data_IF_254942792435
#
_entry.id   IF_254942792435
#
_cell.length_a   1.000
_cell.length_b   1.000
_cell.length_c   1.000
_cell.angle_alpha   90.00
_cell.angle_beta   90.00
_cell.angle_gamma   90.00
#
_symmetry.space_group_name_H-M   'P 1'
#
loop_
_entity.id
_entity.type
_entity.pdbx_description
1 polymer ?
#
# COMPACT_ATOMS: atom_id res chain seq x y z
N UNK A 1 62.64 37.10 -4.98
CA UNK A 1 61.23 37.97 -5.68
C UNK A 1 60.65 36.46 -6.27
N UNK A 2 59.66 36.31 -6.07
CA UNK A 2 57.85 36.57 -5.62
C UNK A 2 57.18 35.95 -6.48
N UNK A 3 56.75 35.02 -6.98
CA UNK A 3 55.52 34.16 -7.68
C UNK A 3 54.46 34.34 -7.00
N UNK A 4 53.48 35.04 -7.18
CA UNK A 4 52.30 34.37 -6.61
C UNK A 4 51.51 33.34 -7.26
N UNK A 5 50.95 32.30 -6.40
CA UNK A 5 50.29 31.31 -6.15
C UNK A 5 48.78 31.47 -6.32
N UNK A 6 47.76 31.82 -7.26
CA UNK A 6 46.44 32.52 -6.60
C UNK A 6 45.76 30.58 -6.34
N UNK A 7 45.02 30.51 -5.05
CA UNK A 7 44.82 29.28 -4.97
C UNK A 7 42.71 29.81 -4.72
N UNK A 8 42.25 29.63 -5.61
CA UNK A 8 41.14 29.15 -6.02
C UNK A 8 39.80 28.09 -5.15
N UNK A 9 39.38 28.53 -3.96
CA UNK A 9 39.23 27.44 -2.95
C UNK A 9 37.43 27.39 -3.48
N UNK A 10 37.37 25.66 -4.46
CA UNK A 10 36.09 25.90 -5.49
C UNK A 10 35.50 25.04 -3.66
N UNK A 11 34.95 25.50 -3.12
CA UNK A 11 33.89 24.79 -1.66
C UNK A 11 32.89 24.35 -2.44
N UNK A 12 32.36 23.01 -3.02
CA UNK A 12 31.84 22.79 -3.46
C UNK A 12 30.15 22.71 -2.87
N UNK A 13 28.64 23.70 -3.60
CA UNK A 13 27.59 24.20 -2.50
C UNK A 13 27.21 22.92 -2.37
N UNK A 14 27.20 22.07 -1.25
CA UNK A 14 26.17 21.13 -1.06
C UNK A 14 24.24 21.60 -0.75
N UNK A 15 23.87 21.51 -1.71
CA UNK A 15 22.15 22.08 -1.86
C UNK A 15 21.52 21.02 -1.25
N UNK A 16 21.55 22.13 0.35
CA UNK A 16 20.80 20.95 1.37
C UNK A 16 19.19 21.06 0.67
N UNK A 17 18.90 19.50 0.78
CA UNK A 17 18.06 19.31 0.47
C UNK A 17 16.72 19.56 1.72
N UNK A 18 15.90 20.38 1.14
CA UNK A 18 14.66 20.76 2.20
C UNK A 18 13.53 19.14 2.33
N UNK A 19 13.39 19.24 3.67
CA UNK A 19 12.36 18.19 4.02
C UNK A 19 11.14 18.18 2.80
N UNK A 20 9.85 19.48 2.19
CA UNK A 20 9.62 19.64 1.36
C UNK A 20 10.17 18.68 0.03
N UNK A 21 11.22 19.29 -0.13
CA UNK A 21 11.96 18.24 -1.46
C UNK A 21 12.05 16.91 -1.50
N UNK A 22 12.26 16.56 -0.46
CA UNK A 22 12.75 14.99 -0.17
C UNK A 22 10.69 14.26 -0.40
N UNK A 23 9.99 15.16 0.83
CA UNK A 23 8.56 14.56 0.75
C UNK A 23 8.19 15.10 -0.73
N UNK A 24 8.14 15.93 -1.25
CA UNK A 24 7.17 16.06 -3.16
C UNK A 24 7.91 14.95 -4.05
N UNK A 25 9.29 14.17 -3.72
CA UNK A 25 10.18 13.54 -4.17
C UNK A 25 9.47 11.94 -3.82
N UNK A 26 9.00 11.95 -2.30
CA UNK A 26 8.31 10.02 -2.00
C UNK A 26 7.05 10.44 -2.39
N UNK A 27 6.18 11.38 -2.89
CA UNK A 27 5.08 12.00 -3.39
C UNK A 27 4.61 11.73 -4.98
N UNK A 28 5.72 11.40 -5.93
CA UNK A 28 5.83 11.45 -6.93
C UNK A 28 4.97 9.75 -7.27
N UNK A 29 4.39 9.80 -8.35
CA UNK A 29 4.14 8.78 -9.04
C UNK A 29 4.84 8.59 -10.63
N UNK A 30 4.97 7.42 -10.94
CA UNK A 30 5.56 6.68 -11.79
C UNK A 30 4.70 6.75 -13.44
N UNK A 31 4.64 7.67 -14.29
CA UNK A 31 3.59 7.94 -14.96
C UNK A 31 3.16 7.04 -16.04
N UNK A 32 4.30 5.82 -16.47
CA UNK A 32 4.74 4.84 -16.79
C UNK A 32 3.77 3.74 -16.47
N UNK A 33 3.62 3.67 -15.24
CA UNK A 33 2.71 2.36 -15.19
C UNK A 33 1.63 2.31 -15.67
N UNK A 34 1.29 1.38 -16.21
CA UNK A 34 0.31 0.85 -16.84
C UNK A 34 -0.77 0.10 -16.31
N UNK A 35 -1.38 0.95 -15.45
CA UNK A 35 -2.21 0.46 -14.45
C UNK A 35 -3.67 1.27 -14.81
N UNK A 36 -4.92 0.39 -14.91
CA UNK A 36 -6.33 0.91 -15.26
C UNK A 36 -6.78 2.06 -14.79
N UNK A 37 -7.28 2.98 -15.32
CA UNK A 37 -7.96 3.84 -14.65
C UNK A 37 -8.28 3.96 -13.58
N UNK A 38 -9.48 3.19 -13.12
CA UNK A 38 -10.21 2.83 -12.06
C UNK A 38 -9.48 2.20 -11.26
N UNK A 39 -8.24 1.45 -11.08
CA UNK A 39 -7.06 1.35 -10.10
C UNK A 39 -6.48 2.45 -9.76
N UNK A 40 -6.18 3.29 -10.42
CA UNK A 40 -5.61 4.85 -10.19
C UNK A 40 -6.78 5.85 -9.42
N UNK A 41 -8.40 5.32 -9.70
CA UNK A 41 -9.39 6.41 -9.42
C UNK A 41 -9.29 5.67 -7.38
N UNK A 42 -9.69 4.52 -7.58
CA UNK A 42 -9.14 3.63 -6.06
C UNK A 42 -8.30 4.22 -5.25
N UNK A 43 -6.99 3.92 -5.98
CA UNK A 43 -5.76 4.28 -5.41
C UNK A 43 -5.49 5.84 -4.80
N UNK A 44 -6.32 6.66 -5.84
CA UNK A 44 -6.16 8.44 -5.30
C UNK A 44 -6.99 8.93 -4.00
N UNK A 45 -8.04 7.92 -4.09
CA UNK A 45 -9.54 7.56 -2.98
C UNK A 45 -8.72 7.19 -1.47
N UNK A 46 -8.00 6.23 -1.72
CA UNK A 46 -7.34 5.75 -0.45
C UNK A 46 -6.13 6.10 -0.31
N UNK A 47 -5.45 7.08 -0.98
CA UNK A 47 -4.66 7.99 -0.87
C UNK A 47 -4.83 8.92 0.00
N UNK A 48 -6.10 9.93 -0.06
CA UNK A 48 -7.01 10.94 0.67
C UNK A 48 -7.43 10.57 2.34
N UNK A 49 -7.83 8.97 2.40
CA UNK A 49 -8.40 8.12 3.67
C UNK A 49 -6.91 8.34 4.46
N UNK A 50 -5.95 7.63 3.99
CA UNK A 50 -4.74 7.55 4.57
C UNK A 50 -4.07 8.99 4.71
N UNK A 51 -4.34 9.88 4.38
CA UNK A 51 -2.96 11.09 4.69
C UNK A 51 -4.35 11.52 5.87
N UNK A 52 -5.72 11.68 6.00
CA UNK A 52 -7.07 11.84 6.82
C UNK A 52 -6.26 10.71 8.16
N UNK A 53 -6.49 9.71 8.07
CA UNK A 53 -6.14 9.12 9.01
C UNK A 53 -4.36 9.55 9.81
N UNK A 54 -3.43 9.75 9.14
CA UNK A 54 -2.34 9.98 9.16
C UNK A 54 -2.04 11.81 10.05
N UNK A 55 -2.85 12.47 9.48
CA UNK A 55 -3.40 13.71 10.50
C UNK A 55 -4.00 13.46 11.69
N UNK A 56 -4.92 12.71 11.49
CA UNK A 56 -5.84 12.77 12.74
C UNK A 56 -4.15 11.78 13.62
N UNK A 57 -3.24 10.92 13.60
CA UNK A 57 -2.28 11.03 13.89
C UNK A 57 -1.16 11.48 14.39
N UNK A 58 -1.27 12.88 13.89
CA UNK A 58 -0.08 13.92 13.77
C UNK A 58 0.67 13.43 13.33
N UNK A 59 1.19 12.54 11.98
CA UNK A 59 2.15 12.41 11.55
C UNK A 59 2.00 13.25 10.27
N UNK A 60 2.14 14.57 10.14
CA UNK A 60 2.06 15.71 9.03
C UNK A 60 2.88 15.21 7.38
N UNK A 61 4.06 14.28 8.13
CA UNK A 61 4.80 14.16 6.63
C UNK A 61 4.24 13.25 5.61
N UNK A 62 3.57 11.73 6.21
CA UNK A 62 2.77 11.35 5.66
C UNK A 62 1.64 11.49 5.03
N UNK A 63 0.87 12.25 5.95
CA UNK A 63 -0.27 13.30 5.78
C UNK A 63 -0.02 13.92 4.15
N UNK A 64 0.95 15.05 4.77
CA UNK A 64 1.39 15.30 3.10
C UNK A 64 2.08 15.20 1.94
N UNK A 65 2.73 13.57 2.16
CA UNK A 65 2.80 12.55 1.25
C UNK A 65 1.76 12.17 0.26
N UNK A 66 0.52 11.87 1.32
CA UNK A 66 -0.73 10.89 0.85
C UNK A 66 -1.32 11.65 -0.24
N UNK A 67 -1.76 13.31 0.52
CA UNK A 67 -2.63 14.26 -0.11
C UNK A 67 -2.12 14.37 -1.57
N UNK A 68 -0.76 15.18 -1.67
CA UNK A 68 0.38 15.49 -2.52
C UNK A 68 0.01 13.84 -3.87
N UNK A 69 0.12 12.59 -3.25
CA UNK A 69 0.29 11.92 -4.23
C UNK A 69 -1.01 11.56 -5.13
N UNK A 70 -1.85 11.92 -4.49
CA UNK A 70 -3.28 11.97 -4.79
C UNK A 70 -3.73 13.15 -5.87
N UNK A 71 -3.34 14.39 -5.51
CA UNK A 71 -3.10 15.36 -6.78
C UNK A 71 -2.57 14.81 -8.03
N UNK A 72 -1.09 14.28 -7.60
CA UNK A 72 0.08 13.91 -8.46
C UNK A 72 -1.28 13.18 -9.74
N UNK A 73 -2.32 12.33 -8.95
CA UNK A 73 -2.56 10.84 -9.84
C UNK A 73 -3.56 12.13 -10.55
N UNK A 74 -4.27 12.39 -9.45
CA UNK A 74 -5.23 13.22 -10.57
C UNK A 74 -4.59 14.30 -11.62
N UNK A 75 -3.63 15.33 -11.86
CA UNK A 75 -3.38 16.14 -12.62
C UNK A 75 -2.31 15.08 -13.31
N UNK A 76 -1.99 14.39 -13.51
CA UNK A 76 -0.96 13.42 -14.27
C UNK A 76 -1.82 12.45 -15.30
N UNK A 77 -2.97 11.58 -14.49
CA UNK A 77 -4.04 10.19 -15.20
C UNK A 77 -4.76 10.62 -15.78
N UNK A 78 -5.25 11.56 -14.79
CA UNK A 78 -7.37 12.17 -15.03
C UNK A 78 -7.13 12.88 -16.11
N UNK A 79 -6.35 14.28 -15.84
CA UNK A 79 -6.14 15.50 -16.63
C UNK A 79 -6.30 15.35 -18.35
N UNK A 80 -5.67 14.42 -18.54
CA UNK A 80 -5.36 14.06 -19.78
C UNK A 80 -6.53 13.13 -20.59
N UNK A 81 -7.58 12.54 -19.78
CA UNK A 81 -8.82 11.98 -20.43
C UNK A 81 -9.78 12.95 -21.43
N UNK A 82 -9.92 12.32 -22.57
CA UNK A 82 -10.57 12.68 -23.36
C UNK A 82 -11.98 12.62 -22.72
N UNK A 83 -13.05 13.74 -22.98
CA UNK A 83 -14.24 13.89 -23.08
C UNK A 83 -14.98 12.47 -23.48
N UNK A 84 -15.75 11.92 -22.68
CA UNK A 84 -16.44 10.79 -23.13
C UNK A 84 -15.05 9.37 -22.71
N UNK A 85 -14.11 9.53 -21.80
CA UNK A 85 -13.28 8.56 -20.89
C UNK A 85 -14.50 7.37 -20.04
N UNK A 86 -14.78 6.48 -19.51
CA UNK A 86 -15.97 5.59 -19.41
C UNK A 86 -16.01 5.84 -17.61
N UNK A 87 -14.46 5.85 -16.73
CA UNK A 87 -13.78 6.46 -15.55
C UNK A 87 -14.79 7.94 -15.49
N UNK A 88 -14.64 8.83 -16.06
CA UNK A 88 -15.38 10.53 -15.96
C UNK A 88 -16.71 10.49 -15.85
N UNK A 89 -17.27 9.09 -16.14
CA UNK A 89 -18.56 8.86 -15.81
C UNK A 89 -18.93 8.72 -14.14
N UNK A 90 -17.66 7.76 -13.74
CA UNK A 90 -17.91 7.04 -12.59
C UNK A 90 -18.37 8.18 -11.18
N UNK A 91 -18.98 7.44 -10.14
CA UNK A 91 -19.59 8.74 -9.17
C UNK A 91 -18.23 9.15 -8.19
N UNK A 92 -17.30 7.88 -8.29
CA UNK A 92 -15.99 7.88 -7.32
C UNK A 92 -15.22 9.20 -7.96
N UNK A 93 -14.89 9.25 -9.17
CA UNK A 93 -14.07 10.03 -10.12
C UNK A 93 -14.73 11.86 -9.91
N UNK A 94 -16.22 11.76 -9.63
CA UNK A 94 -17.11 12.88 -9.43
C UNK A 94 -16.00 13.50 -8.00
N UNK A 95 -16.44 12.33 -6.91
CA UNK A 95 -16.46 12.81 -5.90
C UNK A 95 -14.99 12.94 -5.65
N UNK A 96 -13.74 12.08 -6.16
CA UNK A 96 -12.62 12.78 -6.03
C UNK A 96 -12.05 14.29 -6.44
N UNK A 97 -12.80 13.85 -7.64
CA UNK A 97 -12.32 16.06 -8.41
C UNK A 97 -12.95 17.05 -7.18
N UNK A 98 -14.21 16.74 -6.74
CA UNK A 98 -14.53 17.59 -6.09
C UNK A 98 -13.92 17.91 -4.87
N UNK A 99 -13.93 16.61 -3.88
CA UNK A 99 -12.55 16.43 -2.81
C UNK A 99 -11.66 17.06 -2.94
N UNK A 100 -10.78 16.97 -4.16
CA UNK A 100 -9.28 17.82 -4.52
C UNK A 100 -9.50 18.97 -4.41
N UNK A 101 -10.67 19.35 -5.28
CA UNK A 101 -10.64 20.95 -5.53
C UNK A 101 -11.47 21.65 -4.01
N UNK A 102 -11.67 20.98 -3.32
CA UNK A 102 -12.74 21.65 -2.37
C UNK A 102 -11.94 22.01 -1.17
N UNK A 103 -11.13 21.11 -0.95
CA UNK A 103 -10.67 20.78 0.72
C UNK A 103 -9.28 20.27 1.03
N UNK A 104 -9.00 19.28 -0.05
CA UNK A 104 -7.31 18.60 -0.40
C UNK A 104 -6.18 19.52 -0.18
N UNK A 105 -6.69 20.33 -1.37
CA UNK A 105 -5.70 21.44 -1.75
C UNK A 105 -5.29 22.29 -0.20
N UNK A 106 -6.09 23.35 0.35
CA UNK A 106 -6.22 23.97 1.04
C UNK A 106 -5.38 22.64 2.39
N UNK A 107 -5.74 22.07 2.67
CA UNK A 107 -5.32 21.09 3.53
C UNK A 107 -3.84 20.98 3.45
N UNK A 108 -3.38 20.62 2.14
CA UNK A 108 -2.17 20.46 1.30
C UNK A 108 -1.37 21.31 1.63
N UNK A 109 -2.00 22.87 1.56
CA UNK A 109 -1.35 24.06 1.56
C UNK A 109 -0.81 24.36 3.14
N UNK A 110 -1.56 23.99 4.09
CA UNK A 110 -1.79 23.96 5.53
C UNK A 110 -0.52 22.98 5.95
N UNK A 111 -0.78 21.59 5.66
CA UNK A 111 0.45 20.98 5.67
C UNK A 111 1.83 21.60 5.29
N UNK A 112 1.84 22.14 3.88
CA UNK A 112 3.30 22.16 3.60
C UNK A 112 3.79 23.93 4.26
N UNK A 113 3.10 24.65 4.79
CA UNK A 113 3.35 26.14 5.83
C UNK A 113 3.96 25.69 7.30
N UNK A 114 3.26 23.83 7.19
CA UNK A 114 3.54 23.92 8.73
C UNK A 114 5.30 22.73 8.43
N UNK A 115 5.31 21.92 7.55
CA UNK A 115 6.60 21.45 6.92
C UNK A 115 7.29 22.40 6.51
N UNK A 116 7.09 23.70 6.21
CA UNK A 116 8.31 24.30 5.43
C UNK A 116 9.61 25.32 6.60
N UNK A 117 8.65 25.09 7.75
CA UNK A 117 9.66 25.48 8.99
C UNK A 117 10.18 24.24 9.40
N UNK A 118 10.38 22.92 9.48
CA UNK A 118 10.70 21.97 10.46
C UNK A 118 12.17 21.78 9.41
N UNK A 119 13.23 21.62 10.36
CA UNK A 119 14.31 21.18 9.82
C UNK A 119 14.71 19.96 9.85
N UNK A 120 15.05 19.38 8.01
CA UNK A 120 15.18 18.26 7.88
C UNK A 120 16.46 17.90 8.45
N UNK A 121 16.28 16.80 9.29
CA UNK A 121 17.25 16.32 9.66
C UNK A 121 17.67 15.40 8.76
N UNK A 122 18.22 14.81 8.04
CA UNK A 122 18.80 13.59 6.94
C UNK A 122 18.88 12.49 8.30
N UNK A 123 18.09 11.95 7.99
CA UNK A 123 18.38 10.35 8.67
C UNK A 123 20.27 9.86 8.07
N UNK A 124 20.72 10.19 8.10
CA UNK A 124 22.23 10.10 8.10
C UNK A 124 22.58 9.63 9.53
N UNK A 125 22.95 8.60 9.84
CA UNK A 125 23.21 7.77 11.66
C UNK A 125 21.91 7.47 12.87
N UNK A 126 21.12 6.90 12.19
CA UNK A 126 20.15 5.96 12.81
C UNK A 126 20.87 4.56 13.10
N UNK A 127 21.73 4.41 12.79
CA UNK A 127 22.90 3.05 12.55
C UNK A 127 23.97 3.06 13.52
N UNK A 128 24.38 4.25 14.72
CA UNK A 128 25.10 4.40 15.42
C UNK A 128 24.85 5.13 16.78
N UNK A 129 23.56 4.04 17.34
CA UNK A 129 23.65 4.02 18.98
C UNK A 129 24.94 2.30 18.74
N UNK A 130 25.90 3.01 19.59
CA UNK A 130 27.08 2.67 19.53
C UNK A 130 26.44 1.55 20.92
N UNK A 131 26.61 0.43 20.58
CA UNK A 131 26.57 -0.57 21.65
C UNK A 131 27.98 -0.20 22.43
N UNK A 132 27.80 -0.47 23.40
CA UNK A 132 29.40 -0.15 24.58
C UNK A 132 30.14 -1.16 24.22
N UNK A 133 31.32 -1.33 24.29
CA UNK A 133 32.07 -2.48 24.45
C UNK A 133 31.42 -3.10 25.37
N UNK A 134 31.15 -3.05 26.56
CA UNK A 134 30.83 -4.08 27.76
C UNK A 134 29.54 -4.75 27.17
N UNK A 135 28.41 -4.23 26.02
CA UNK A 135 27.63 -4.51 25.63
C UNK A 135 27.57 -5.47 24.31
N UNK A 136 28.86 -5.62 23.59
CA UNK A 136 29.52 -5.86 22.37
C UNK A 136 30.34 -7.42 23.12
N UNK A 137 30.74 -6.83 24.15
CA UNK A 137 31.53 -8.56 24.92
C UNK A 137 30.69 -9.53 24.82
N UNK A 138 29.61 -8.68 25.61
CA UNK A 138 28.60 -9.66 26.08
C UNK A 138 27.86 -10.37 25.21
N UNK A 139 27.64 -9.60 23.94
CA UNK A 139 27.18 -10.16 22.45
C UNK A 139 28.29 -11.59 21.99
N UNK A 140 29.28 -11.39 21.84
CA UNK A 140 30.55 -11.83 21.16
C UNK A 140 30.97 -13.10 22.20
N UNK A 141 30.58 -12.82 23.73
CA UNK A 141 31.00 -13.81 24.77
C UNK A 141 29.87 -15.05 24.14
N UNK A 142 28.22 -14.44 24.50
CA UNK A 142 27.36 -15.37 24.33
C UNK A 142 27.58 -15.73 22.67
N UNK A 143 27.93 -15.37 21.89
CA UNK A 143 28.15 -15.90 20.44
C UNK A 143 29.62 -16.61 20.24
N UNK A 144 30.10 -16.76 20.90
CA UNK A 144 31.83 -17.13 21.25
C UNK A 144 30.91 -18.84 22.33
N UNK A 145 30.08 -18.82 23.16
CA UNK A 145 29.24 -20.01 23.96
C UNK A 145 28.73 -20.66 23.18
N UNK A 146 28.19 -20.34 21.67
CA UNK A 146 26.77 -20.60 21.01
C UNK A 146 27.81 -21.91 20.15
N UNK A 147 29.08 -21.23 19.44
CA UNK A 147 29.54 -21.69 18.51
C UNK A 147 31.13 -21.87 18.70
N UNK A 148 31.48 -22.26 19.28
CA UNK A 148 32.98 -22.74 19.58
C UNK A 148 33.85 -23.01 18.01
N UNK A 149 34.84 -21.85 17.41
CA UNK A 149 35.11 -21.77 16.56
C UNK A 149 36.31 -23.11 16.41
N UNK A 150 36.13 -24.14 15.70
CA UNK A 150 37.03 -24.93 14.78
C UNK A 150 37.71 -24.37 13.86
N UNK A 151 39.22 -24.16 13.87
CA UNK A 151 40.80 -23.40 13.55
C UNK A 151 40.26 -23.94 11.50
N UNK A 152 39.45 -23.07 10.73
CA UNK A 152 40.66 -22.77 9.28
C UNK A 152 40.41 -21.63 8.71
N UNK A 153 41.39 -21.10 8.69
CA UNK A 153 42.36 -20.31 7.73
C UNK A 153 41.39 -19.08 7.00
N UNK A 154 41.65 -17.87 7.24
CA UNK A 154 41.18 -16.71 6.60
C UNK A 154 42.11 -16.07 5.11
N UNK A 155 41.36 -16.17 4.04
CA UNK A 155 41.84 -15.12 2.73
C UNK A 155 41.48 -14.39 2.36
N UNK A 156 41.13 -12.68 2.60
CA UNK A 156 40.86 -11.59 2.28
C UNK A 156 40.78 -11.07 0.89
N UNK A 157 39.56 -10.47 0.45
CA UNK A 157 40.04 -9.01 -0.65
C UNK A 157 38.82 -8.69 -0.79
N UNK A 158 39.30 -6.87 -0.90
CA UNK A 158 38.02 -5.84 -1.15
C UNK A 158 38.80 -5.29 -1.76
N UNK A 159 38.00 -4.73 -2.25
CA UNK A 159 37.63 -3.43 -3.44
C UNK A 159 36.45 -2.57 -4.22
N UNK A 160 36.05 -1.22 -4.23
CA UNK A 160 35.04 -0.71 -4.28
C UNK A 160 35.42 0.20 -5.28
N UNK A 161 34.36 0.62 -6.01
CA UNK A 161 33.78 1.92 -6.98
C UNK A 161 33.78 2.24 -8.69
N UNK A 162 33.25 3.34 -9.04
CA UNK A 162 31.67 3.74 -8.78
C UNK A 162 31.42 4.02 -10.20
N UNK A 163 30.07 4.96 -10.25
CA UNK A 163 29.54 5.50 -11.64
C UNK A 163 29.21 7.12 -11.32
N UNK A 164 29.01 7.73 -12.87
CA UNK A 164 28.49 8.82 -12.81
C UNK A 164 27.37 9.49 -12.86
N UNK A 165 26.82 10.84 -12.73
CA UNK A 165 25.20 10.78 -12.95
C UNK A 165 25.84 12.85 -13.52
N UNK A 166 24.79 12.97 -14.64
CA UNK A 166 24.72 14.18 -14.50
C UNK A 166 23.71 15.37 -14.24
N UNK A 167 23.74 16.27 -13.74
CA UNK A 167 23.13 16.89 -12.92
C UNK A 167 21.63 18.26 -13.97
N UNK A 168 20.82 18.45 -12.73
CA UNK A 168 20.09 20.23 -13.28
C UNK A 168 19.42 20.65 -12.00
N UNK A 169 19.24 21.84 -11.98
CA UNK A 169 19.09 22.88 -10.88
C UNK A 169 17.12 23.49 -10.88
N UNK A 170 17.00 23.82 -9.27
CA UNK A 170 16.03 24.06 -8.53
C UNK A 170 15.93 25.62 -8.54
N UNK A 171 14.59 25.95 -8.49
CA UNK A 171 13.92 27.28 -8.44
C UNK A 171 12.00 26.93 -8.52
N UNK A 172 12.01 25.80 -8.54
CA UNK A 172 10.60 26.06 -9.28
C UNK A 172 9.20 26.11 -8.02
N UNK A 173 9.49 25.42 -6.64
CA UNK A 173 8.26 25.23 -5.91
C UNK A 173 6.92 25.83 -5.72
N UNK A 174 7.44 27.25 -5.39
CA UNK A 174 6.26 28.85 -5.42
C UNK A 174 5.65 28.89 -6.74
N UNK A 175 6.38 28.40 -7.62
CA UNK A 175 5.73 28.84 -8.98
C UNK A 175 4.62 27.67 -9.18
N UNK A 176 4.86 26.43 -8.88
CA UNK A 176 4.48 25.38 -9.26
C UNK A 176 2.79 25.28 -7.92
N UNK A 177 3.13 26.20 -6.98
CA UNK A 177 1.48 25.59 -6.77
C UNK A 177 0.94 26.46 -6.90
N UNK A 178 1.09 27.93 -7.24
CA UNK A 178 0.45 29.56 -8.02
C UNK A 178 -0.07 29.02 -9.40
N UNK A 179 0.64 28.33 -10.02
CA UNK A 179 0.45 27.89 -11.19
C UNK A 179 -0.65 26.68 -11.20
N UNK A 180 -0.52 26.10 -10.01
CA UNK A 180 -1.51 24.81 -10.14
C UNK A 180 -3.04 25.52 -9.97
N UNK A 181 -2.92 26.35 -8.88
CA UNK A 181 -4.11 27.09 -8.33
C UNK A 181 -4.79 27.82 -9.49
N UNK A 182 -3.70 28.57 -10.70
CA UNK A 182 -4.53 29.46 -11.23
C UNK A 182 -4.93 28.55 -12.23
N UNK A 183 -4.85 27.11 -12.95
CA UNK A 183 -5.03 26.18 -13.39
C UNK A 183 -6.78 25.66 -12.92
N UNK A 184 -6.72 25.31 -11.84
CA UNK A 184 -7.84 24.98 -11.65
C UNK A 184 -8.77 26.11 -11.56
N UNK A 185 -8.81 27.74 -11.67
CA UNK A 185 -9.52 28.40 -11.93
C UNK A 185 -9.90 28.92 -13.06
N UNK A 186 -9.33 28.66 -14.58
CA UNK A 186 -9.51 28.67 -16.20
C UNK A 186 -10.57 27.49 -16.03
N UNK A 187 -10.24 26.53 -15.27
CA UNK A 187 -11.05 25.03 -15.61
C UNK A 187 -12.79 25.20 -15.47
N UNK A 188 -12.91 25.95 -14.07
CA UNK A 188 -14.69 26.27 -13.80
C UNK A 188 -15.02 27.49 -14.15
N UNK A 189 -14.13 28.40 -14.58
CA UNK A 189 -14.84 29.47 -15.64
C UNK A 189 -15.14 28.85 -17.02
N UNK A 190 -14.33 27.79 -17.91
CA UNK A 190 -15.02 27.17 -18.94
C UNK A 190 -16.00 26.11 -18.85
N UNK A 191 -16.21 25.87 -17.01
CA UNK A 191 -17.59 24.63 -17.13
C UNK A 191 -18.92 25.78 -16.89
N UNK A 192 -18.93 26.66 -16.37
CA UNK A 192 -19.90 27.53 -15.67
C UNK A 192 -20.49 28.49 -17.18
N UNK A 193 -19.65 28.77 -18.29
CA UNK A 193 -19.85 29.13 -19.14
C UNK A 193 -20.91 28.09 -20.22
N UNK A 194 -20.68 27.12 -20.01
CA UNK A 194 -20.99 25.83 -21.10
C UNK A 194 -22.90 25.87 -20.34
N UNK A 195 -22.84 25.73 -19.15
CA UNK A 195 -24.02 25.48 -18.70
C UNK A 195 -25.03 26.46 -18.52
N UNK A 196 -24.86 27.61 -19.30
CA UNK A 196 -25.36 28.72 -19.78
C UNK A 196 -26.17 28.85 -20.67
N UNK A 197 -26.00 27.62 -21.68
CA UNK A 197 -26.03 27.71 -22.65
C UNK A 197 -27.28 26.39 -23.43
N UNK A 198 -28.69 26.67 -22.38
CA UNK A 198 -29.18 25.28 -22.60
C UNK A 198 -30.57 25.82 -23.01
N UNK A 199 -31.28 25.37 -24.17
CA UNK A 199 -32.37 26.12 -25.21
C UNK A 199 -33.79 25.73 -23.76
N UNK A 200 -34.02 26.55 -23.53
CA UNK A 200 -35.92 26.75 -22.87
C UNK A 200 -36.99 25.98 -24.11
N UNK A 201 -37.00 25.21 -23.85
CA UNK A 201 -38.36 24.51 -24.72
C UNK A 201 -39.41 24.70 -23.76
N UNK A 202 -40.88 26.00 -24.75
CA UNK A 202 -42.07 26.20 -24.42
C UNK A 202 -42.89 25.18 -24.35
N UNK A 203 -44.19 25.48 -23.35
CA UNK A 203 -45.27 24.84 -23.11
C UNK A 203 -46.47 24.88 -24.46
N UNK A 204 -46.82 24.13 -24.89
CA UNK A 204 -48.64 24.08 -24.97
C UNK A 204 -49.37 24.39 -25.99
N UNK A 205 -49.89 23.77 -26.68
CA UNK A 205 -51.16 23.81 -27.65
C UNK A 205 -52.35 22.21 -28.16
N UNK A 206 -53.47 22.31 -27.06
CA UNK A 206 -54.51 21.59 -27.02
C UNK A 206 -55.16 20.93 -28.29
N UNK A 207 -55.50 19.83 -28.59
CA UNK A 207 -56.73 19.44 -29.98
C UNK A 207 -57.79 18.73 -28.66
N UNK A 208 -58.88 18.82 -29.46
CA UNK A 208 -59.84 17.84 -28.35
C UNK A 208 -60.57 17.18 -29.77
N UNK A 209 -61.18 15.51 -29.73
CA UNK A 209 -62.56 15.18 -29.80
C UNK A 209 -62.80 13.80 -29.76
N UNK A 210 -62.80 13.09 -29.05
CA UNK A 210 -64.63 12.48 -28.89
C UNK A 210 -64.49 10.71 -29.90
N UNK A 211 -65.18 9.85 -29.51
CA UNK A 211 -65.02 8.28 -29.09
C UNK A 211 -65.34 7.53 -29.83
N UNK A 212 -65.33 6.65 -29.31
CA UNK A 212 -66.59 4.83 -29.59
C UNK A 212 -65.26 3.67 -28.72
N UNK A 213 -66.47 3.56 -28.10
CA UNK A 213 -66.50 2.14 -27.33
C UNK A 213 -65.57 0.44 -27.46
N UNK A 214 -65.79 -0.12 -25.94
CA UNK A 214 -65.63 -1.19 -25.24
C UNK A 214 -64.85 -2.00 -26.11
N UNK A 215 -64.25 -2.43 -25.27
CA UNK A 215 -63.57 -4.14 -24.55
C UNK A 215 -62.75 -4.88 -23.44
N UNK A 216 -63.79 -5.37 -22.57
CA UNK A 216 -63.10 -5.82 -21.66
C UNK A 216 -61.82 -6.52 -22.26
N UNK A 217 -60.83 -6.84 -21.32
CA UNK A 217 -60.37 -8.35 -20.61
C UNK A 217 -59.17 -8.26 -19.65
N UNK A 218 -58.97 -8.78 -18.63
CA UNK A 218 -57.95 -9.55 -17.76
C UNK A 218 -57.05 -8.53 -16.81
N UNK A 219 -57.36 -8.88 -15.46
CA UNK A 219 -56.20 -8.76 -14.38
C UNK A 219 -55.36 -9.84 -15.35
N UNK A 220 -54.08 -9.21 -15.12
CA UNK A 220 -52.60 -10.16 -14.92
C UNK A 220 -51.85 -9.69 -13.50
N UNK A 221 -51.86 -10.87 -12.47
CA UNK A 221 -51.22 -11.16 -11.78
C UNK A 221 -49.42 -11.10 -11.94
N UNK A 222 -48.76 -9.84 -11.33
CA UNK A 222 -48.01 -9.69 -10.89
C UNK A 222 -46.40 -10.77 -10.52
N UNK A 223 -45.80 -11.15 -11.30
CA UNK A 223 -45.04 -12.55 -10.79
C UNK A 223 -43.90 -11.91 -9.99
N UNK A 224 -44.03 -12.38 -8.02
CA UNK A 224 -43.59 -11.57 -7.65
C UNK A 224 -41.98 -13.22 -7.27
N UNK A 225 -40.92 -12.45 -7.75
CA UNK A 225 -39.83 -13.00 -7.90
C UNK A 225 -39.11 -13.89 -6.56
N UNK A 226 -39.29 -14.98 -6.48
CA UNK A 226 -38.44 -15.76 -5.36
C UNK A 226 -37.13 -15.04 -4.89
N UNK A 227 -36.77 -14.62 -3.40
CA UNK A 227 -35.71 -14.66 -2.64
C UNK A 227 -35.22 -15.66 -2.32
N UNK A 228 -33.72 -15.14 -3.04
CA UNK A 228 -32.81 -16.25 -3.08
C UNK A 228 -32.36 -16.34 -1.15
N UNK A 229 -32.13 -17.59 -0.71
CA UNK A 229 -31.85 -17.60 0.76
C UNK A 229 -30.35 -17.05 1.24
N UNK A 230 -30.07 -16.35 1.35
CA UNK A 230 -29.02 -16.11 1.92
C UNK A 230 -28.21 -17.30 2.87
N UNK A 231 -27.51 -17.98 2.40
CA UNK A 231 -26.91 -19.18 3.21
C UNK A 231 -25.34 -18.51 3.07
N UNK A 232 -25.15 -18.16 4.14
CA UNK A 232 -24.27 -17.74 5.43
C UNK A 232 -22.69 -18.38 4.52
N UNK A 233 -22.13 -17.02 3.80
CA UNK A 233 -21.05 -16.58 3.10
C UNK A 233 -20.45 -16.57 4.85
N UNK A 234 -19.03 -17.10 5.40
CA UNK A 234 -18.34 -16.73 6.36
C UNK A 234 -17.28 -15.96 5.63
N UNK A 235 -17.99 -14.59 5.80
CA UNK A 235 -17.13 -13.35 5.03
C UNK A 235 -15.91 -13.20 6.46
N UNK A 236 -14.87 -13.25 6.12
CA UNK A 236 -13.51 -13.26 6.75
C UNK A 236 -13.25 -11.28 6.66
N UNK A 237 -13.56 -10.89 7.98
CA UNK A 237 -13.05 -9.63 8.20
C UNK A 237 -12.03 -8.90 6.77
N UNK A 238 -12.37 -8.24 6.30
CA UNK A 238 -11.76 -7.70 5.12
C UNK A 238 -10.18 -7.86 5.54
N UNK A 239 -9.58 -7.62 6.37
CA UNK A 239 -8.22 -7.59 6.84
C UNK A 239 -7.69 -8.58 8.14
N UNK A 240 -8.45 -9.38 8.49
CA UNK A 240 -8.40 -10.40 9.54
C UNK A 240 -9.01 -11.33 9.43
N UNK A 241 -8.47 -12.68 10.51
CA UNK A 241 -9.48 -13.54 10.72
C UNK A 241 -9.27 -14.29 12.07
N UNK A 242 -9.92 -14.78 12.64
CA UNK A 242 -9.93 -16.06 13.67
C UNK A 242 -8.69 -17.13 13.82
N UNK A 243 -8.38 -17.53 14.74
CA UNK A 243 -7.96 -19.27 14.34
C UNK A 243 -9.02 -20.20 14.26
N UNK A 244 -10.31 -19.87 14.71
CA UNK A 244 -11.88 -20.83 13.89
C UNK A 244 -12.05 -20.24 12.93
N UNK A 245 -12.05 -19.18 12.10
CA UNK A 245 -12.35 -18.94 10.60
C UNK A 245 -11.12 -19.98 9.88
N UNK A 246 -9.70 -19.48 10.11
CA UNK A 246 -8.97 -20.26 9.41
C UNK A 246 -9.05 -21.86 9.36
N UNK A 247 -9.26 -22.20 10.45
CA UNK A 247 -9.77 -23.55 10.74
C UNK A 247 -10.64 -24.25 10.26
N UNK A 248 -11.82 -23.74 10.15
CA UNK A 248 -12.89 -23.77 8.99
C UNK A 248 -12.71 -23.66 7.47
N UNK A 249 -11.69 -22.68 7.40
CA UNK A 249 -11.31 -22.46 5.33
C UNK A 249 -10.84 -23.92 5.45
N UNK A 250 -9.14 -24.26 6.24
CA UNK A 250 -8.46 -25.27 6.15
C UNK A 250 -9.62 -26.28 5.65
N UNK A 251 -10.42 -26.72 6.79
CA UNK A 251 -11.24 -28.29 7.07
C UNK A 251 -12.01 -28.31 5.32
N UNK A 252 -12.51 -26.86 4.99
CA UNK A 252 -13.38 -26.98 3.94
C UNK A 252 -12.28 -27.15 2.45
N UNK A 253 -11.22 -26.95 2.72
CA UNK A 253 -10.16 -27.01 1.17
C UNK A 253 -9.67 -28.40 1.64
N UNK A 254 -10.17 -29.49 2.26
CA UNK A 254 -9.19 -30.63 2.70
C UNK A 254 -10.84 -31.31 1.66
N UNK A 255 -12.21 -31.17 2.58
CA UNK A 255 -13.61 -31.57 2.26
C UNK A 255 -14.22 -31.50 1.36
N UNK A 256 -14.21 -30.22 0.47
CA UNK A 256 -15.01 -30.08 -0.71
C UNK A 256 -14.70 -30.09 -2.01
N UNK A 257 -14.84 -31.21 -2.62
CA UNK A 257 -13.70 -31.48 -3.84
C UNK A 257 -14.62 -30.77 -4.89
N UNK A 258 -15.42 -29.71 -5.08
CA UNK A 258 -15.82 -28.76 -5.94
C UNK A 258 -15.72 -27.29 -5.62
N UNK A 259 -15.06 -27.09 -4.71
CA UNK A 259 -14.92 -25.67 -3.97
C UNK A 259 -13.93 -25.59 -3.29
N UNK A 260 -12.59 -26.04 -3.31
CA UNK A 260 -11.88 -26.37 -2.34
C UNK A 260 -11.10 -24.81 -2.25
N UNK A 261 -11.16 -23.58 -1.51
CA UNK A 261 -10.19 -22.40 -1.38
C UNK A 261 -8.99 -23.01 -1.29
N UNK A 262 -7.93 -22.43 -1.64
CA UNK A 262 -6.54 -22.46 -2.05
C UNK A 262 -5.98 -21.66 -1.00
N UNK A 263 -5.43 -22.20 -0.25
CA UNK A 263 -5.11 -21.04 0.84
C UNK A 263 -3.16 -21.06 1.31
N UNK A 264 -2.53 -19.94 1.17
CA UNK A 264 -1.55 -19.97 1.57
C UNK A 264 -1.37 -19.25 2.57
N UNK A 265 -0.15 -19.97 3.50
CA UNK A 265 0.27 -19.20 5.47
C UNK A 265 1.77 -19.02 5.07
N UNK A 266 1.70 -17.37 5.10
CA UNK A 266 2.72 -17.00 5.06
C UNK A 266 2.87 -16.51 6.84
N UNK A 267 4.42 -17.44 7.07
CA UNK A 267 4.89 -16.99 8.83
C UNK A 267 5.72 -16.11 9.00
N UNK A 268 5.52 -15.22 9.75
CA UNK A 268 6.91 -14.34 9.35
C UNK A 268 7.21 -14.40 11.12
N UNK A 269 7.45 -15.52 11.21
CA UNK A 269 8.56 -15.81 12.53
C UNK A 269 9.74 -16.25 12.46
N UNK A 270 10.51 -15.95 13.07
CA UNK A 270 11.82 -16.67 13.41
C UNK A 270 11.88 -17.98 12.81
N UNK A 271 12.57 -18.36 12.00
CA UNK A 271 13.00 -19.83 11.97
C UNK A 271 13.01 -20.75 12.59
N UNK A 272 13.72 -20.11 13.73
CA UNK A 272 13.52 -21.30 14.86
C UNK A 272 12.45 -21.85 15.45
N UNK A 273 11.34 -20.50 15.79
CA UNK A 273 10.18 -20.74 16.17
C UNK A 273 9.13 -21.69 14.62
N UNK A 274 9.59 -21.23 13.60
CA UNK A 274 9.04 -22.05 12.94
C UNK A 274 8.78 -23.41 12.79
N UNK A 275 10.63 -23.87 12.96
CA UNK A 275 11.01 -25.22 12.86
C UNK A 275 10.24 -25.90 13.93
N UNK A 276 10.05 -25.55 15.54
CA UNK A 276 9.64 -25.63 16.85
C UNK A 276 8.31 -25.87 16.58
N UNK A 277 7.40 -25.30 15.82
CA UNK A 277 6.31 -25.79 15.53
C UNK A 277 5.76 -24.34 14.57
N UNK A 278 4.77 -25.12 13.74
CA UNK A 278 3.90 -24.14 12.50
C UNK A 278 2.50 -24.95 12.67
N UNK A 279 1.80 -24.39 11.89
CA UNK A 279 0.52 -24.58 11.58
C UNK A 279 0.40 -25.69 10.72
N UNK A 280 -0.20 -27.06 11.06
CA UNK A 280 -0.22 -28.03 9.96
C UNK A 280 -1.09 -27.55 8.48
N UNK A 281 0.05 -27.14 7.17
CA UNK A 281 -0.73 -27.17 6.33
C UNK A 281 0.15 -27.47 4.99
N UNK A 282 0.03 -27.73 3.81
CA UNK A 282 1.11 -28.23 3.03
C UNK A 282 1.49 -26.77 2.59
N UNK A 283 0.85 -25.81 2.21
CA UNK A 283 1.14 -24.24 1.71
C UNK A 283 1.33 -23.98 3.21
N UNK A 284 2.78 -23.85 2.99
CA UNK A 284 3.19 -22.70 4.41
C UNK A 284 4.78 -21.91 4.24
N UNK A 285 5.01 -21.07 4.13
CA UNK A 285 6.08 -20.54 3.37
C UNK A 285 6.53 -19.92 4.89
N UNK A 286 7.59 -20.16 5.21
CA UNK A 286 8.31 -18.95 6.40
C UNK A 286 9.51 -17.96 5.97
N UNK A 287 8.87 -17.11 6.63
CA UNK A 287 9.76 -15.45 6.13
C UNK A 287 10.36 -15.14 6.99
N UNK A 288 11.57 -15.16 6.88
CA UNK A 288 12.82 -14.66 8.20
C UNK A 288 12.22 -13.09 7.60
N UNK A 289 12.26 -12.38 9.73
CA UNK A 289 11.38 -10.98 9.96
C UNK A 289 12.88 -10.86 9.83
N UNK A 290 13.90 -10.83 10.10
CA UNK A 290 15.19 -10.11 10.07
C UNK A 290 15.63 -10.03 8.78
N UNK A 291 14.98 -10.57 8.25
CA UNK A 291 15.92 -10.40 5.94
C UNK A 291 14.77 -9.10 5.75
N UNK A 292 14.09 -9.51 6.08
CA UNK A 292 12.66 -8.19 5.70
C UNK A 292 13.04 -6.49 5.37
N UNK A 293 13.81 -6.11 4.69
CA UNK A 293 14.69 -4.69 4.58
C UNK A 293 13.39 -3.89 4.38
N UNK A 294 13.27 -2.42 4.99
CA UNK A 294 11.89 -1.52 4.64
C UNK A 294 11.61 -1.23 3.00
N UNK A 295 12.21 -1.89 2.15
CA UNK A 295 12.29 -1.47 0.88
C UNK A 295 12.33 -2.78 -0.27
N UNK A 296 11.86 -4.17 0.67
CA UNK A 296 11.81 -5.50 -0.59
C UNK A 296 10.64 -5.62 -1.40
N UNK A 297 11.18 -5.65 -2.54
CA UNK A 297 9.98 -6.23 -3.48
C UNK A 297 9.03 -7.60 -3.63
N UNK A 298 7.89 -8.10 -4.17
CA UNK A 298 8.16 -9.47 -3.60
C UNK A 298 8.98 -10.51 -4.43
N UNK A 299 10.02 -10.08 -5.36
CA UNK A 299 10.27 -10.82 -5.77
C UNK A 299 12.01 -10.84 -5.17
N UNK A 300 12.23 -9.76 -4.29
CA UNK A 300 13.10 -9.88 -3.27
C UNK A 300 13.27 -10.80 -2.10
N UNK A 301 11.64 -10.83 -1.49
CA UNK A 301 11.24 -11.66 -0.72
C UNK A 301 11.17 -13.06 -1.04
N UNK A 302 10.98 -13.79 -2.27
CA UNK A 302 11.43 -14.82 -2.93
C UNK A 302 12.76 -15.33 -2.75
N UNK A 303 13.42 -14.41 -2.96
CA UNK A 303 14.95 -14.60 -2.88
C UNK A 303 15.47 -15.10 -1.70
N UNK A 304 14.56 -14.52 -0.77
CA UNK A 304 15.32 -14.42 1.14
C UNK A 304 14.61 -15.52 0.88
N UNK A 305 13.41 -16.84 0.64
CA UNK A 305 13.17 -17.88 1.38
C UNK A 305 14.18 -18.97 0.73
N UNK A 306 14.32 -19.91 1.98
CA UNK A 306 15.37 -20.70 1.64
C UNK A 306 15.26 -22.00 0.72
N UNK A 307 14.06 -22.78 0.92
CA UNK A 307 13.29 -23.83 0.57
C UNK A 307 12.77 -23.54 -1.17
N UNK A 308 13.13 -24.22 -1.89
CA UNK A 308 12.61 -24.09 -3.80
C UNK A 308 11.22 -24.53 -3.06
N UNK A 309 11.09 -25.18 -2.91
CA UNK A 309 9.03 -25.70 -2.55
C UNK A 309 8.35 -24.62 -2.10
N UNK A 310 8.57 -23.85 -1.00
CA UNK A 310 8.21 -22.42 -0.35
C UNK A 310 8.51 -21.26 -1.32
N UNK A 311 9.39 -21.18 -1.81
CA UNK A 311 10.09 -20.55 -2.96
C UNK A 311 8.85 -20.26 -4.30
N UNK A 312 8.56 -21.42 -4.61
CA UNK A 312 7.56 -21.75 -5.76
C UNK A 312 6.31 -21.50 -5.32
N UNK A 313 5.55 -21.78 -4.19
CA UNK A 313 4.84 -21.20 -3.36
C UNK A 313 4.42 -19.76 -3.59
N UNK A 314 5.31 -19.42 -2.53
CA UNK A 314 5.51 -17.48 -2.62
C UNK A 314 5.23 -17.27 -4.02
N UNK A 315 6.10 -17.37 -5.33
CA UNK A 315 5.97 -17.17 -6.44
C UNK A 315 4.59 -17.54 -7.13
N UNK A 316 3.74 -18.11 -6.76
CA UNK A 316 2.43 -18.67 -7.46
C UNK A 316 1.72 -18.10 -6.00
N UNK A 317 1.90 -16.74 -5.37
CA UNK A 317 0.83 -16.41 -4.57
C UNK A 317 -0.77 -15.55 -5.57
N UNK A 318 -0.20 -15.60 -6.30
CA UNK A 318 -1.62 -14.44 -6.96
C UNK A 318 -2.39 -15.90 -7.54
N UNK A 319 -2.08 -16.98 -7.72
CA UNK A 319 -2.75 -18.50 -7.73
C UNK A 319 -3.77 -19.06 -6.63
N UNK A 320 -3.23 -18.63 -5.51
CA UNK A 320 -4.03 -19.23 -4.00
C UNK A 320 -5.22 -17.89 -3.81
N UNK A 321 -6.60 -18.21 -3.60
CA UNK A 321 -7.87 -17.67 -2.96
C UNK A 321 -7.46 -16.96 -1.96
N UNK A 322 -6.54 -17.36 -0.72
CA UNK A 322 -6.83 -16.83 0.61
C UNK A 322 -5.14 -16.85 0.37
N UNK A 323 -4.71 -15.71 1.24
CA UNK A 323 -3.42 -15.63 1.70
C UNK A 323 -3.43 -15.16 3.41
N UNK A 324 -2.80 -15.93 4.16
CA UNK A 324 -2.84 -15.36 5.41
C UNK A 324 -1.50 -15.20 5.82
N UNK A 325 -1.52 -14.26 6.96
CA UNK A 325 -0.26 -13.26 7.45
C UNK A 325 -0.38 -14.79 8.89
N UNK A 326 0.47 -15.03 9.22
CA UNK A 326 0.62 -15.37 10.86
C UNK A 326 2.45 -15.35 11.65
N UNK A 327 1.80 -14.50 12.35
CA UNK A 327 2.70 -13.84 13.57
C UNK A 327 2.72 -14.74 14.80
N UNK A 328 3.66 -14.27 15.41
CA UNK A 328 3.67 -14.95 16.85
C UNK A 328 2.67 -15.05 17.86
N UNK A 329 2.03 -13.72 18.30
CA UNK A 329 0.99 -13.22 19.16
C UNK A 329 0.31 -11.96 19.11
N UNK A 330 0.21 -11.35 17.87
CA UNK A 330 0.05 -9.91 17.34
C UNK A 330 -1.03 -10.37 16.84
N UNK A 331 -2.16 -8.72 17.32
CA UNK A 331 -3.92 -9.26 17.26
C UNK A 331 -4.22 -7.79 16.47
N UNK A 332 -2.97 -7.04 15.96
CA UNK A 332 -4.09 -5.66 15.12
C UNK A 332 -2.60 -5.37 14.34
N UNK A 333 -2.70 -4.64 13.55
CA UNK A 333 -1.75 -3.92 13.09
C UNK A 333 -1.89 -2.24 13.96
N UNK A 334 -2.84 -2.03 14.44
CA UNK A 334 -2.13 -0.91 15.63
C UNK A 334 -1.86 -1.11 16.20
N UNK A 335 -1.43 -2.12 17.05
CA UNK A 335 0.07 -2.90 18.10
C UNK A 335 1.28 -2.12 17.75
N UNK A 336 1.20 -1.01 18.51
CA UNK A 336 2.26 0.34 17.90
C UNK A 336 3.70 0.08 18.41
N UNK A 337 3.49 -1.07 19.41
CA UNK A 337 4.62 -1.82 20.36
C UNK A 337 5.37 -2.50 20.09
N UNK A 338 4.59 -3.77 19.18
CA UNK A 338 4.84 -5.15 18.23
C UNK A 338 6.22 -4.60 17.47
N UNK A 339 7.20 -5.56 18.03
CA UNK A 339 8.26 -5.44 16.84
C UNK A 339 8.21 -6.62 15.61
N UNK A 340 6.86 -7.31 15.57
CA UNK A 340 6.22 -8.03 14.93
C UNK A 340 5.58 -7.41 13.73
N UNK A 341 5.05 -6.12 13.69
CA UNK A 341 4.49 -5.31 13.18
C UNK A 341 5.30 -4.49 12.07
N UNK A 342 6.51 -3.89 12.23
CA UNK A 342 7.31 -3.78 10.82
C UNK A 342 7.71 -4.39 9.58
N UNK A 343 7.98 -5.80 9.98
CA UNK A 343 8.41 -6.80 8.97
C UNK A 343 6.93 -7.46 8.41
N UNK A 344 5.52 -7.40 9.09
CA UNK A 344 4.43 -7.24 8.17
C UNK A 344 4.13 -6.24 7.71
N UNK A 345 4.59 -4.99 8.18
CA UNK A 345 3.56 -3.62 6.85
C UNK A 345 4.70 -4.13 6.01
N UNK A 346 6.54 -4.49 6.15
CA UNK A 346 7.02 -4.76 4.86
C UNK A 346 6.90 -5.73 4.07
N UNK A 347 6.37 -6.92 4.73
CA UNK A 347 5.72 -8.20 3.72
C UNK A 347 4.71 -7.75 2.94
N UNK A 348 3.21 -6.90 3.35
CA UNK A 348 2.46 -6.91 2.96
C UNK A 348 2.45 -5.27 2.07
N UNK A 349 3.50 -4.76 1.98
CA UNK A 349 3.47 -3.65 0.83
C UNK A 349 4.57 -4.47 -0.18
N UNK A 350 5.27 -5.33 0.27
CA UNK A 350 6.05 -6.02 -1.12
C UNK A 350 5.07 -7.06 -1.67
N UNK A 351 4.00 -7.25 -1.07
CA UNK A 351 3.05 -8.62 -1.66
C UNK A 351 1.83 -8.15 -2.44
N UNK A 352 1.20 -6.75 -1.76
CA UNK A 352 0.05 -6.55 -2.07
C UNK A 352 -0.24 -5.24 -2.77
N UNK A 353 0.83 -4.34 -2.06
CA UNK A 353 1.02 -2.85 -2.48
C UNK A 353 1.59 -2.34 -3.87
N UNK A 354 3.03 -3.09 -3.59
CA UNK A 354 3.72 -2.77 -4.46
C UNK A 354 3.66 -3.94 -5.58
N UNK A 355 2.70 -5.11 -5.29
CA UNK A 355 2.87 -6.29 -6.46
C UNK A 355 1.79 -6.03 -7.39
N UNK A 356 2.10 -5.26 -8.73
CA UNK A 356 1.33 -4.89 -9.34
C UNK A 356 1.25 -5.60 -10.91
N UNK A 357 2.01 -7.02 -10.80
CA UNK A 357 1.97 -7.76 -12.28
C UNK A 357 1.16 -9.13 -11.88
N UNK A 358 1.66 -9.52 -10.33
CA UNK A 358 0.50 -10.51 -10.03
C UNK A 358 -0.54 -10.12 -8.80
N UNK A 359 -1.16 -9.22 -8.97
CA UNK A 359 -2.08 -9.03 -8.01
C UNK A 359 -2.67 -10.25 -7.10
N UNK A 360 -3.21 -10.20 -6.01
CA UNK A 360 -3.42 -10.77 -5.36
C UNK A 360 -5.28 -11.16 -5.37
N UNK A 361 -5.62 -12.07 -5.76
CA UNK A 361 -7.32 -12.41 -5.62
C UNK A 361 -8.48 -11.73 -4.53
N UNK A 362 -7.42 -11.40 -3.42
CA UNK A 362 -8.36 -11.11 -2.29
C UNK A 362 -7.21 -10.34 -1.88
N UNK A 363 -7.70 -8.91 -0.72
CA UNK A 363 -6.34 -8.39 0.30
C UNK A 363 -6.09 -9.66 0.99
N UNK A 364 -4.42 -9.62 1.53
CA UNK A 364 -4.32 -10.54 2.88
C UNK A 364 -4.94 -10.55 3.84
N UNK A 365 -5.63 -11.47 4.72
CA UNK A 365 -6.07 -11.67 6.01
C UNK A 365 -4.79 -11.54 7.04
N UNK A 366 -5.10 -11.23 8.29
CA UNK A 366 -3.97 -11.53 9.33
C UNK A 366 -4.89 -12.42 10.05
N UNK A 367 -3.81 -13.22 10.65
CA UNK A 367 -4.43 -14.56 12.04
C UNK A 367 -4.26 -13.37 12.91
N UNK A 368 -5.44 -13.51 13.93
CA UNK A 368 -5.38 -12.81 15.14
C UNK A 368 -4.70 -13.40 16.05
N UNK A 369 -3.99 -12.93 17.05
CA UNK A 369 -3.48 -13.78 17.84
C UNK A 369 -2.43 -14.56 17.69
N UNK A 370 -2.13 -14.65 16.22
CA UNK A 370 -0.64 -15.51 15.99
C UNK A 370 -0.92 -16.70 16.05
N UNK A 371 0.38 -17.79 16.16
CA UNK A 371 0.71 -19.24 16.25
C UNK A 371 0.32 -19.61 17.37
N UNK A 372 0.36 -18.45 18.37
CA UNK A 372 -0.13 -18.69 19.91
C UNK A 372 -1.42 -18.74 20.19
N UNK A 373 -2.51 -17.78 19.59
CA UNK A 373 -3.70 -17.95 19.71
C UNK A 373 -4.27 -19.49 18.66
N UNK A 374 -3.55 -19.60 17.62
CA UNK A 374 -3.97 -20.58 17.08
C UNK A 374 -3.74 -22.32 18.06
N UNK A 375 -2.72 -22.54 18.52
CA UNK A 375 -2.52 -23.50 19.47
C UNK A 375 -3.25 -23.44 20.68
N UNK A 376 -3.63 -22.52 21.20
CA UNK A 376 -4.46 -21.87 22.49
C UNK A 376 -6.05 -22.01 21.98
N UNK A 377 -6.76 -22.14 20.98
CA UNK A 377 -8.32 -22.17 20.46
C UNK A 377 -8.00 -23.41 19.97
N UNK A 378 -7.37 -23.62 18.45
CA UNK A 378 -7.53 -25.11 17.76
C UNK A 378 -7.27 -26.22 18.14
N UNK A 379 -5.71 -25.93 18.75
CA UNK A 379 -4.84 -27.23 19.59
C UNK A 379 -3.73 -27.45 18.71
N UNK A 380 -3.22 -28.21 19.77
CA UNK A 380 -1.47 -27.97 19.05
C UNK A 380 -1.78 -29.83 17.78
N UNK A 381 -2.47 -30.39 18.39
CA UNK A 381 -3.12 -31.46 17.26
C UNK A 381 -2.65 -31.41 15.81
N UNK A 382 -3.76 -29.80 15.65
CA UNK A 382 -3.18 -28.79 14.44
C UNK A 382 -2.06 -28.52 14.22
N UNK A 383 -1.04 -29.02 14.79
CA UNK A 383 0.16 -28.00 14.59
C UNK A 383 1.31 -29.36 14.31
N UNK A 384 2.48 -28.67 13.41
CA UNK A 384 3.50 -29.97 13.02
C UNK A 384 4.43 -28.79 14.05
N UNK A 385 5.29 -30.17 14.80
CA UNK A 385 5.95 -29.45 15.72
C UNK A 385 7.77 -30.20 15.34
#
# INVERSE_FOLDING_TARGET
>A
MGSSANSDTNFGRRTSKTLLSVLNKRADIDPTLQVSQNSWLAFAERCIDEARASQQAGDAETAYVRYMMACNIFSKKFRKLREGSPVLKEPAYGKLRKDISSWVVDELEKLHKELENKVYVEPEHRDSLEMTSEQLDRLESRFSQMYPEDPMDIAQGAAQSPMQASGGSASSGTRMLAERQSRFDEIDSQVQQNDATEPKLQPGVAIVTQPHASRRVAMAVSPTLPSIDETADSELSATTCTPHELHELIEQSRTNPHNRPSILLLDVRPPQEFQRGRINHPYAVNIDPQTLGAKCSSSDVAALIGSEEQRTWFRGLDGFDVVVYVSRAMHSFSDTGSWERAPLEVLNSAVYHCEYKRPLRRPPVFLIGGFEAWVGEVGPERCVW
#
